data_IF_257057857336
#
_entry.id   IF_257057857336
#
_cell.length_a   1.000
_cell.length_b   1.000
_cell.length_c   1.000
_cell.angle_alpha   90.00
_cell.angle_beta   90.00
_cell.angle_gamma   90.00
#
_symmetry.space_group_name_H-M   'P 1'
#
loop_
_entity.id
_entity.type
_entity.pdbx_description
1 polymer ?
#
# COMPACT_ATOMS: atom_id res chain seq x y z
N UNK A 1 17.61 -9.68 27.00
CA UNK A 1 16.85 -11.15 26.49
C UNK A 1 15.52 -11.18 26.77
N UNK A 2 14.71 -10.53 25.23
CA UNK A 2 13.42 -10.16 25.31
C UNK A 2 12.76 -11.80 25.19
N UNK A 3 12.19 -12.56 25.90
CA UNK A 3 11.61 -13.68 26.25
C UNK A 3 10.22 -14.25 24.52
N UNK A 4 10.45 -15.37 24.24
CA UNK A 4 10.24 -15.97 23.61
C UNK A 4 8.87 -15.45 23.38
N UNK A 5 7.44 -14.59 23.16
CA UNK A 5 5.97 -14.44 23.62
C UNK A 5 5.96 -13.30 23.76
N UNK A 6 6.64 -12.20 23.76
CA UNK A 6 6.81 -10.46 23.57
C UNK A 6 6.01 -10.04 22.32
N UNK A 7 6.17 -11.20 21.40
CA UNK A 7 5.87 -10.38 19.84
C UNK A 7 4.85 -10.09 20.07
N UNK A 8 3.71 -10.14 20.81
CA UNK A 8 2.38 -8.91 20.57
C UNK A 8 2.59 -7.48 20.29
N UNK A 9 2.06 -7.33 19.19
CA UNK A 9 2.41 -5.63 18.62
C UNK A 9 1.62 -5.09 19.48
N UNK A 10 2.27 -3.81 20.44
CA UNK A 10 1.82 -3.28 21.34
C UNK A 10 0.26 -2.23 20.52
N UNK A 11 0.36 -2.20 19.15
CA UNK A 11 -0.82 -1.68 18.38
C UNK A 11 -1.08 -2.34 17.18
N UNK A 12 -2.00 -2.81 16.89
CA UNK A 12 -2.59 -3.24 15.13
C UNK A 12 -2.79 -1.56 14.45
N UNK A 13 -1.73 -1.80 13.70
CA UNK A 13 -1.98 -0.50 12.66
C UNK A 13 -2.31 -0.65 11.57
N UNK A 14 -3.24 -0.19 11.03
CA UNK A 14 -4.41 -0.23 10.02
C UNK A 14 -4.49 1.37 9.39
N UNK A 15 -5.03 1.12 7.68
CA UNK A 15 -5.83 2.31 7.63
C UNK A 15 -6.70 2.08 6.22
N UNK A 16 -6.24 3.24 5.48
CA UNK A 16 -7.41 3.17 4.43
C UNK A 16 -6.56 4.19 3.33
N UNK A 17 -6.39 4.57 2.22
CA UNK A 17 -6.12 5.62 1.47
C UNK A 17 -7.31 5.76 0.56
N UNK A 18 -8.14 6.79 0.20
CA UNK A 18 -9.10 7.10 -0.43
C UNK A 18 -8.25 8.10 -1.55
N UNK A 19 -9.27 8.25 -2.72
CA UNK A 19 -9.16 9.28 -3.57
C UNK A 19 -7.55 9.36 -4.35
N UNK A 20 -7.16 7.69 -4.42
CA UNK A 20 -6.25 7.38 -4.87
C UNK A 20 -6.64 8.49 -6.63
N UNK A 21 -5.21 9.14 -7.28
CA UNK A 21 -5.73 9.49 -8.53
C UNK A 21 -4.62 9.17 -10.00
N UNK A 22 -4.99 10.06 -10.75
CA UNK A 22 -3.78 9.54 -11.48
C UNK A 22 -2.05 10.17 -11.68
N UNK A 23 -2.10 10.14 -10.24
CA UNK A 23 -0.72 11.12 -9.57
C UNK A 23 -0.10 9.90 -8.19
N UNK A 24 1.42 10.02 -8.35
CA UNK A 24 1.53 9.25 -7.25
C UNK A 24 1.44 9.73 -6.52
N UNK A 25 0.88 9.32 -5.03
CA UNK A 25 0.49 9.34 -3.60
C UNK A 25 0.91 8.21 -2.54
N UNK A 26 1.51 8.87 -1.32
CA UNK A 26 1.64 8.26 -0.25
C UNK A 26 1.15 7.61 0.26
N UNK A 27 0.58 6.04 0.44
CA UNK A 27 -0.01 5.09 0.87
C UNK A 27 -0.97 6.02 2.60
N UNK A 28 0.01 6.40 3.23
CA UNK A 28 0.36 7.41 4.44
C UNK A 28 1.21 8.28 4.40
N UNK A 29 0.54 9.18 5.35
CA UNK A 29 1.94 10.08 5.38
C UNK A 29 2.74 9.81 7.04
N UNK A 30 2.01 8.92 7.81
CA UNK A 30 2.39 8.35 8.93
C UNK A 30 3.23 6.97 8.94
N UNK A 31 4.45 7.44 9.35
CA UNK A 31 5.84 6.49 9.45
C UNK A 31 5.31 5.16 10.41
N UNK A 32 4.98 3.81 10.15
CA UNK A 32 5.15 3.36 11.07
C UNK A 32 5.83 2.11 11.19
N UNK A 33 6.67 1.39 12.39
CA UNK A 33 7.62 0.24 12.03
C UNK A 33 6.61 -0.98 11.34
N UNK A 34 7.02 -1.23 10.42
CA UNK A 34 6.34 -2.40 9.74
C UNK A 34 7.30 -3.75 9.84
N UNK A 35 7.76 -4.45 10.45
CA UNK A 35 8.65 -5.60 11.39
C UNK A 35 8.46 -6.71 10.36
N UNK A 36 7.68 -7.05 9.48
CA UNK A 36 7.51 -8.10 8.46
C UNK A 36 6.97 -7.41 7.40
N UNK A 37 6.29 -6.68 7.04
CA UNK A 37 5.55 -6.06 5.82
C UNK A 37 4.29 -5.38 6.18
N UNK A 38 3.54 -4.85 5.00
CA UNK A 38 2.26 -4.31 4.95
C UNK A 38 1.82 -4.94 3.98
N UNK A 39 0.47 -5.68 4.65
CA UNK A 39 -0.45 -6.00 3.17
C UNK A 39 -1.15 -4.84 2.82
N UNK A 40 -2.19 -4.87 1.26
CA UNK A 40 -2.64 -3.63 0.78
C UNK A 40 -3.58 -4.52 0.03
N UNK A 41 -4.88 -3.90 0.34
CA UNK A 41 -6.00 -4.27 -0.88
C UNK A 41 -6.54 -3.66 -1.29
N UNK A 42 -7.04 -3.93 -2.86
CA UNK A 42 -7.60 -2.84 -3.52
C UNK A 42 -9.26 -3.35 -2.92
N UNK A 43 -9.81 -1.70 -2.78
CA UNK A 43 -11.23 -1.92 -2.03
C UNK A 43 -12.04 -2.34 -3.39
N UNK A 44 -13.37 -3.50 -3.46
CA UNK A 44 -13.83 -3.79 -4.29
C UNK A 44 -14.56 -3.37 -5.34
N UNK A 45 -15.12 -1.73 -4.70
CA UNK A 45 -15.68 -0.92 -5.46
C UNK A 45 -14.99 -0.05 -6.54
N UNK A 46 -13.58 -0.65 -6.58
CA UNK A 46 -12.49 0.09 -7.52
C UNK A 46 -12.91 -0.12 -9.00
N UNK A 47 -13.41 1.19 -9.61
CA UNK A 47 -13.81 1.22 -11.17
C UNK A 47 -12.38 0.93 -12.34
N UNK A 48 -11.19 1.05 -11.31
CA UNK A 48 -9.82 1.17 -11.94
C UNK A 48 -8.97 0.60 -11.27
N UNK A 49 -7.85 0.33 -11.67
CA UNK A 49 -6.46 -0.70 -11.17
C UNK A 49 -5.41 0.29 -10.60
N UNK A 50 -5.17 0.18 -9.47
CA UNK A 50 -4.21 0.59 -8.12
C UNK A 50 -2.37 0.08 -8.26
N UNK A 51 -1.77 0.71 -8.79
CA UNK A 51 -0.37 0.09 -8.97
C UNK A 51 0.14 0.90 -7.65
N UNK A 52 0.70 -0.09 -7.17
CA UNK A 52 2.04 0.16 -6.56
C UNK A 52 3.07 -0.12 -6.97
N UNK A 53 4.01 0.81 -6.08
CA UNK A 53 5.76 0.62 -6.02
C UNK A 53 5.95 1.95 -5.72
N UNK A 54 7.44 2.70 -5.88
CA UNK A 54 8.08 3.26 -5.00
C UNK A 54 7.70 5.38 -5.54
N UNK A 55 8.24 6.51 -4.94
CA UNK A 55 7.82 7.97 -5.38
C UNK A 55 7.15 8.13 -6.87
N UNK A 56 8.28 7.33 -7.74
CA UNK A 56 7.85 7.57 -9.34
C UNK A 56 7.20 6.65 -9.96
N UNK A 57 6.27 5.86 -9.01
CA UNK A 57 5.27 5.02 -9.79
C UNK A 57 4.42 5.15 -10.69
N UNK A 58 4.19 4.84 -11.84
CA UNK A 58 3.45 4.97 -12.97
C UNK A 58 2.42 3.84 -12.99
N UNK A 59 1.36 4.29 -14.09
CA UNK A 59 -0.34 3.65 -14.18
C UNK A 59 -0.20 2.87 -15.78
N UNK A 60 0.70 2.03 -15.76
CA UNK A 60 0.93 1.19 -16.90
C UNK A 60 1.56 2.33 -18.48
N UNK A 61 2.40 2.87 -17.82
CA UNK A 61 2.91 3.56 -18.96
C UNK A 61 4.31 3.94 -18.83
N UNK A 62 5.10 3.18 -18.61
CA UNK A 62 6.91 3.05 -18.86
C UNK A 62 6.85 1.63 -17.63
N UNK A 63 7.65 0.75 -18.71
CA UNK A 63 8.47 -0.02 -18.15
C UNK A 63 9.39 -0.27 -16.86
N UNK A 64 10.17 0.84 -16.67
CA UNK A 64 11.26 1.01 -15.66
C UNK A 64 10.55 1.79 -14.59
N UNK A 65 8.84 2.40 -14.44
CA UNK A 65 8.35 2.79 -13.32
C UNK A 65 6.55 2.57 -12.95
N UNK A 66 6.58 1.44 -13.67
CA UNK A 66 5.36 0.86 -13.37
C UNK A 66 5.04 0.19 -12.60
N UNK A 67 3.99 0.38 -11.79
CA UNK A 67 3.68 -0.44 -10.09
C UNK A 67 3.51 -2.12 -10.16
N UNK A 68 3.49 -2.64 -9.66
CA UNK A 68 2.67 -3.60 -9.40
C UNK A 68 1.01 -3.17 -9.43
N UNK A 69 0.31 -4.28 -10.16
CA UNK A 69 -0.92 -4.05 -10.61
C UNK A 69 -2.15 -4.54 -9.80
N UNK A 70 -3.19 -3.77 -9.29
CA UNK A 70 -4.17 -4.50 -8.43
C UNK A 70 -5.45 -3.88 -9.18
N UNK A 71 -6.51 -5.23 -8.94
CA UNK A 71 -7.29 -4.73 -9.60
C UNK A 71 -8.31 -4.92 -8.43
N UNK A 72 -9.59 -4.35 -8.42
CA UNK A 72 -10.90 -4.35 -7.81
C UNK A 72 -10.73 -5.49 -6.87
N UNK A 73 -10.62 -5.75 -5.86
CA UNK A 73 -10.60 -6.51 -4.60
C UNK A 73 -8.97 -7.89 -4.77
N UNK A 74 -8.23 -7.30 -5.44
CA UNK A 74 -7.24 -7.85 -5.28
C UNK A 74 -5.92 -7.61 -4.30
N UNK A 75 -5.03 -8.64 -3.54
CA UNK A 75 -4.33 -8.01 -2.57
C UNK A 75 -2.93 -8.12 -2.52
N UNK A 76 -1.93 -7.41 -1.82
CA UNK A 76 -0.51 -7.35 -2.22
C UNK A 76 0.24 -7.35 -1.01
N UNK A 77 0.87 -8.29 -0.65
CA UNK A 77 1.68 -8.06 0.67
C UNK A 77 3.26 -7.73 0.32
N UNK A 78 4.02 -6.64 0.89
CA UNK A 78 5.02 -5.77 0.53
C UNK A 78 5.75 -5.78 1.72
N UNK A 79 6.68 -6.84 1.54
CA UNK A 79 7.79 -6.59 2.67
C UNK A 79 9.06 -5.85 3.06
N UNK A 80 8.51 -4.28 3.42
CA UNK A 80 8.99 -3.13 3.63
C UNK A 80 8.70 -3.04 5.28
N UNK A 81 9.65 -1.67 5.60
CA UNK A 81 9.93 -1.71 7.33
C UNK A 81 8.74 -0.12 7.31
N UNK A 82 8.73 0.16 6.43
CA UNK A 82 7.82 1.73 7.09
C UNK A 82 6.57 1.75 5.87
N UNK A 83 5.08 1.76 5.84
CA UNK A 83 3.64 1.94 4.90
C UNK A 83 4.12 3.44 4.38
N UNK A 84 4.71 4.39 4.88
CA UNK A 84 4.85 5.56 4.24
C UNK A 84 5.64 5.95 2.99
N UNK A 85 6.69 4.78 3.07
CA UNK A 85 7.47 4.69 1.39
C UNK A 85 6.84 3.73 0.18
N UNK A 86 5.81 3.56 0.42
CA UNK A 86 4.77 2.94 -0.18
C UNK A 86 4.00 3.98 -0.89
N UNK A 87 4.26 3.81 -2.51
CA UNK A 87 3.08 4.84 -3.22
C UNK A 87 2.39 4.21 -3.76
N UNK A 88 1.07 4.59 -4.44
CA UNK A 88 0.33 4.15 -5.26
C UNK A 88 -0.59 5.05 -6.11
N UNK A 89 -0.79 4.95 -7.48
CA UNK A 89 -1.45 5.22 -8.34
C UNK A 89 -1.93 4.66 -9.40
N UNK A 90 -3.22 5.52 -9.43
CA UNK A 90 -4.71 4.73 -10.21
C UNK A 90 -4.59 4.96 -11.26
N UNK A 91 -4.74 3.76 -12.03
CA UNK A 91 -5.35 4.17 -14.21
C UNK A 91 -6.44 5.20 -14.06
N UNK A 92 -7.30 5.43 -12.87
CA UNK A 92 -8.49 6.80 -12.82
C UNK A 92 -8.88 7.27 -11.32
N UNK A 93 -9.34 7.96 -11.44
CA UNK A 93 -9.44 8.93 -10.19
C UNK A 93 -10.12 8.18 -9.20
N UNK A 94 -10.03 8.45 -7.99
CA UNK A 94 -11.41 8.13 -6.77
C UNK A 94 -11.09 6.14 -6.34
N UNK A 95 -10.05 5.40 -6.86
CA UNK A 95 -9.43 4.56 -6.18
C UNK A 95 -9.49 4.33 -4.57
N UNK A 96 -9.90 3.23 -4.47
CA UNK A 96 -9.81 3.12 -2.67
C UNK A 96 -8.66 1.55 -2.26
N UNK A 97 -7.49 1.83 -1.48
CA UNK A 97 -6.88 0.93 -0.84
C UNK A 97 -7.17 0.61 0.91
N UNK A 98 -7.15 -0.56 1.52
CA UNK A 98 -6.83 -0.74 2.81
C UNK A 98 -5.68 -0.94 2.74
N UNK A 99 -5.05 -1.30 3.80
CA UNK A 99 -3.37 -1.92 4.66
C UNK A 99 -3.69 -2.23 6.14
N UNK A 100 -2.80 -3.07 6.26
CA UNK A 100 -2.65 -3.49 7.61
C UNK A 100 -1.10 -3.47 7.99
N UNK A 101 -0.37 -3.20 8.91
CA UNK A 101 1.06 -3.52 8.84
C UNK A 101 1.07 -4.61 9.74
N UNK A 102 2.16 -5.72 9.10
CA UNK A 102 2.54 -6.82 9.72
C UNK A 102 4.03 -6.96 10.63
#
# INVERSE_FOLDING_TARGET
>A
MTRIGDESLARFDHGRKSAIGTTAVQLTTSSMHAPRGVQIKAAVGNSGTVYVGNSDVTAGAADATDGFPLAAGDALFVPIDDPSKIFLVGSAAGQVVHFVVV
#
